data_IF_898385848871
#
_entry.id   IF_898385848871
#
_cell.length_a   1.000
_cell.length_b   1.000
_cell.length_c   1.000
_cell.angle_alpha   90.00
_cell.angle_beta   90.00
_cell.angle_gamma   90.00
#
_symmetry.space_group_name_H-M   'P 1'
#
loop_
_entity.id
_entity.type
_entity.pdbx_description
1 polymer ?
#
# COMPACT_ATOMS: atom_id res chain seq x y z
N UNK A 1 -7.44 31.21 31.06
CA UNK A 1 -6.37 30.25 30.68
C UNK A 1 -6.43 29.00 30.40
N UNK A 2 -7.14 28.97 28.87
CA UNK A 2 -7.32 27.44 28.17
C UNK A 2 -6.20 26.21 28.51
N UNK A 3 -7.03 25.44 28.91
CA UNK A 3 -6.00 24.12 29.38
C UNK A 3 -5.65 23.36 28.11
N UNK A 4 -5.41 23.49 26.95
CA UNK A 4 -4.84 23.18 25.62
C UNK A 4 -3.88 22.32 25.62
N UNK A 5 -2.76 22.15 26.35
CA UNK A 5 -1.80 21.27 26.33
C UNK A 5 -1.95 20.06 26.83
N UNK A 6 -2.65 19.62 27.30
CA UNK A 6 -3.20 18.62 27.87
C UNK A 6 -3.92 17.24 26.89
N UNK A 7 -4.61 17.85 25.38
CA UNK A 7 -4.85 17.01 24.78
C UNK A 7 -3.81 16.05 23.83
N UNK A 8 -2.83 17.30 23.34
CA UNK A 8 -1.49 16.66 22.54
C UNK A 8 -1.21 15.17 23.29
N UNK A 9 -0.52 15.67 24.29
CA UNK A 9 -0.22 14.73 24.82
C UNK A 9 -0.84 13.45 25.38
N UNK A 10 -2.19 13.40 25.20
CA UNK A 10 -2.94 12.57 25.51
C UNK A 10 -2.83 11.98 24.00
N UNK A 11 -2.99 12.58 22.90
CA UNK A 11 -3.11 11.68 21.49
C UNK A 11 -2.13 11.43 21.07
N UNK A 12 -0.67 11.76 21.60
CA UNK A 12 0.65 11.28 21.00
C UNK A 12 0.81 10.09 22.38
N UNK A 13 0.89 10.20 23.51
CA UNK A 13 0.61 8.58 23.94
C UNK A 13 -0.15 7.86 23.74
N UNK A 14 -1.51 7.88 23.46
CA UNK A 14 -2.32 7.07 22.51
C UNK A 14 -2.13 6.24 21.33
N UNK A 15 -1.11 7.33 20.87
CA UNK A 15 -0.50 6.63 19.38
C UNK A 15 0.61 5.75 19.56
N UNK A 16 1.41 6.61 20.72
CA UNK A 16 2.78 5.29 21.38
C UNK A 16 2.57 4.11 21.97
N UNK A 17 1.03 4.23 22.46
CA UNK A 17 0.79 2.61 22.62
C UNK A 17 0.13 2.00 21.91
N UNK A 18 -0.37 2.74 20.79
CA UNK A 18 -0.87 1.85 19.75
C UNK A 18 0.05 1.07 18.96
N UNK A 19 1.23 1.79 18.80
CA UNK A 19 2.94 1.05 18.28
C UNK A 19 3.28 0.30 19.18
N UNK A 20 3.37 0.32 20.42
CA UNK A 20 3.65 -1.03 21.10
C UNK A 20 2.77 -2.07 21.51
N UNK A 21 1.88 -1.93 20.62
CA UNK A 21 0.68 -3.04 20.75
C UNK A 21 1.07 -3.94 19.78
N UNK A 22 1.75 -3.38 18.80
CA UNK A 22 1.91 -4.31 17.45
C UNK A 22 3.49 -5.02 17.99
N UNK A 23 4.32 -4.72 18.82
CA UNK A 23 5.55 -5.46 19.00
C UNK A 23 5.49 -6.66 19.95
N UNK A 24 3.95 -7.10 20.28
CA UNK A 24 3.57 -8.03 21.08
C UNK A 24 2.71 -9.41 19.98
N UNK A 25 2.63 -9.47 18.93
CA UNK A 25 2.70 -10.42 18.14
C UNK A 25 3.50 -11.43 17.81
N UNK A 26 3.89 -12.06 18.73
CA UNK A 26 5.13 -13.42 18.50
C UNK A 26 4.83 -14.61 17.64
N UNK A 27 5.08 -14.77 16.46
CA UNK A 27 5.03 -15.54 15.92
C UNK A 27 4.65 -16.70 16.56
N UNK A 28 3.81 -17.02 16.42
CA UNK A 28 3.15 -18.81 16.65
C UNK A 28 3.69 -19.42 15.01
N UNK A 29 4.70 -20.38 15.32
CA UNK A 29 4.59 -21.54 14.40
C UNK A 29 3.63 -22.55 14.12
N UNK A 30 2.40 -22.13 13.73
CA UNK A 30 1.61 -22.76 13.14
C UNK A 30 1.33 -23.02 11.39
N UNK A 31 1.05 -23.97 11.39
CA UNK A 31 0.92 -24.14 9.35
C UNK A 31 -0.33 -23.11 9.20
N UNK A 32 -0.95 -22.18 9.50
CA UNK A 32 -1.41 -20.95 9.38
C UNK A 32 -1.04 -19.76 9.99
N UNK A 33 -0.23 -19.27 9.36
CA UNK A 33 -0.10 -17.90 9.83
C UNK A 33 -0.24 -16.88 9.12
N UNK A 34 -1.19 -15.56 9.81
CA UNK A 34 -1.27 -15.02 8.54
C UNK A 34 -0.22 -13.72 8.69
N UNK A 35 0.23 -13.03 7.59
CA UNK A 35 1.05 -12.43 6.82
C UNK A 35 0.62 -10.98 7.10
N UNK A 36 1.46 -10.59 7.61
CA UNK A 36 0.99 -8.86 7.32
C UNK A 36 2.26 -7.82 7.09
N UNK A 37 1.86 -7.11 5.87
CA UNK A 37 3.24 -6.56 5.79
C UNK A 37 2.62 -4.81 5.25
N UNK A 38 3.04 -3.73 5.21
CA UNK A 38 2.90 -2.81 5.02
C UNK A 38 3.54 -1.45 5.20
N UNK A 39 3.66 -0.48 4.47
CA UNK A 39 4.52 0.77 3.98
C UNK A 39 4.05 1.57 4.70
N UNK A 40 4.53 3.00 4.61
CA UNK A 40 4.08 4.31 4.47
C UNK A 40 4.83 5.31 3.52
N UNK A 41 4.85 5.69 2.92
CA UNK A 41 5.60 6.63 1.94
C UNK A 41 4.74 8.09 1.91
N UNK A 42 5.55 9.09 1.96
CA UNK A 42 5.30 10.49 1.62
C UNK A 42 6.15 11.46 0.83
N UNK A 43 5.45 12.09 -0.17
CA UNK A 43 6.17 12.50 -1.02
C UNK A 43 6.22 14.16 -1.36
N UNK A 44 6.17 14.96 -1.24
CA UNK A 44 6.39 16.64 -1.30
C UNK A 44 7.64 16.91 -1.62
N UNK A 45 6.77 17.69 -3.03
CA UNK A 45 7.72 18.30 -4.00
C UNK A 45 7.39 19.67 -4.22
N UNK A 46 8.39 20.77 -3.64
CA UNK A 46 7.95 22.32 -3.96
C UNK A 46 8.96 22.74 -4.99
N UNK A 47 8.89 24.00 -5.48
CA UNK A 47 8.75 24.79 -6.57
C UNK A 47 10.14 25.68 -5.81
N UNK A 48 10.97 25.35 -6.67
CA UNK A 48 12.87 26.56 -6.44
C UNK A 48 12.05 27.75 -6.20
N UNK A 49 11.30 27.63 -7.42
CA UNK A 49 11.24 29.11 -7.80
C UNK A 49 9.39 29.80 -7.73
N UNK A 50 9.57 31.00 -7.71
CA UNK A 50 8.53 31.99 -7.23
C UNK A 50 7.10 31.74 -8.49
N UNK A 51 6.08 31.27 -7.39
CA UNK A 51 5.75 31.66 -5.66
C UNK A 51 5.80 30.58 -4.83
N UNK A 52 6.82 29.66 -5.03
CA UNK A 52 7.35 28.55 -4.19
C UNK A 52 6.44 27.50 -3.62
N UNK A 53 5.49 27.25 -4.37
CA UNK A 53 4.08 26.60 -3.84
C UNK A 53 4.81 24.90 -4.19
N UNK A 54 3.37 24.00 -3.36
CA UNK A 54 3.75 22.45 -3.44
C UNK A 54 3.38 22.07 -5.29
N UNK A 55 4.18 21.72 -5.81
CA UNK A 55 4.44 20.81 -6.95
C UNK A 55 3.23 19.35 -6.69
N UNK A 56 3.58 18.58 -5.93
CA UNK A 56 3.04 17.55 -5.44
C UNK A 56 2.85 17.36 -3.69
N UNK A 57 2.55 16.94 -3.09
CA UNK A 57 2.21 16.54 -1.59
C UNK A 57 0.71 15.33 -1.56
N UNK A 58 1.94 14.24 -0.84
CA UNK A 58 0.94 12.41 -0.66
C UNK A 58 1.51 11.92 0.09
N UNK A 59 0.66 11.46 0.80
CA UNK A 59 1.28 10.17 1.88
C UNK A 59 0.36 9.60 1.50
N UNK A 60 0.90 8.01 1.23
CA UNK A 60 0.31 6.75 1.04
C UNK A 60 0.97 5.70 2.35
N UNK A 61 -0.20 4.85 2.40
CA UNK A 61 -0.16 3.63 3.69
C UNK A 61 -0.83 2.88 2.33
N UNK A 62 0.44 1.54 1.91
CA UNK A 62 0.12 0.17 1.99
C UNK A 62 -0.30 -1.04 2.94
N UNK A 63 -1.03 -1.62 2.57
CA UNK A 63 -1.48 -2.74 3.36
C UNK A 63 -1.28 -3.59 2.84
N UNK A 64 -0.85 -5.18 3.31
CA UNK A 64 -1.07 -6.60 2.77
C UNK A 64 -1.75 -7.45 3.84
N UNK A 65 -1.86 -8.26 3.14
CA UNK A 65 -2.93 -9.36 4.40
C UNK A 65 -2.49 -10.49 3.46
N UNK A 66 -2.00 -11.54 3.94
CA UNK A 66 -1.76 -13.05 3.15
C UNK A 66 -2.44 -14.10 4.64
N UNK A 67 -2.99 -14.83 3.83
CA UNK A 67 -3.09 -16.10 4.47
C UNK A 67 -2.85 -17.48 4.04
N UNK A 68 -2.35 -18.48 4.19
CA UNK A 68 -1.98 -19.76 3.86
C UNK A 68 -2.83 -20.71 4.62
N UNK A 69 -3.97 -21.47 3.94
CA UNK A 69 -4.38 -22.92 4.19
C UNK A 69 -4.13 -24.20 3.47
N UNK A 70 -3.37 -24.62 4.19
CA UNK A 70 -3.33 -25.96 2.76
C UNK A 70 -2.72 -25.55 1.52
N UNK A 71 -3.12 -25.94 0.69
CA UNK A 71 -3.20 -25.90 -0.39
C UNK A 71 -3.48 -24.61 -1.12
N UNK A 72 -3.85 -23.49 -0.79
CA UNK A 72 -4.84 -22.64 -0.63
C UNK A 72 -4.36 -21.23 0.05
N UNK A 73 -3.96 -19.54 -0.73
CA UNK A 73 -3.73 -18.70 -0.05
C UNK A 73 -4.65 -17.90 -0.59
N UNK A 74 -5.41 -16.95 0.33
CA UNK A 74 -5.79 -16.04 0.37
C UNK A 74 -5.00 -14.34 0.54
N UNK A 75 -5.17 -13.51 -0.49
CA UNK A 75 -4.01 -12.53 -0.48
C UNK A 75 -4.94 -10.67 -0.72
N UNK A 76 -4.65 -10.24 0.43
CA UNK A 76 -5.72 -8.78 0.10
C UNK A 76 -4.80 -7.94 -0.15
N UNK A 77 -4.41 -6.68 -1.08
CA UNK A 77 -3.40 -5.78 -1.03
C UNK A 77 -4.34 -3.88 -1.24
N UNK A 78 -3.87 -3.51 -0.26
CA UNK A 78 -4.79 -2.18 -0.13
C UNK A 78 -3.92 -0.73 -0.27
N UNK A 79 -4.47 0.31 -1.01
CA UNK A 79 -3.82 1.73 -0.42
C UNK A 79 -4.94 2.32 0.06
N UNK A 80 -3.99 3.26 1.14
CA UNK A 80 -4.92 4.72 1.76
C UNK A 80 -4.56 5.70 1.81
N UNK A 81 -4.58 6.68 0.74
CA UNK A 81 -4.05 7.89 0.24
C UNK A 81 -4.44 8.83 0.63
N UNK A 82 -3.73 9.93 0.66
CA UNK A 82 -4.47 11.59 1.45
C UNK A 82 -3.08 12.46 0.17
N UNK A 83 -3.89 12.99 -0.40
CA UNK A 83 -3.20 14.14 -1.36
C UNK A 83 -3.93 15.54 -0.91
N UNK A 84 -3.00 16.33 -0.74
CA UNK A 84 -3.45 17.68 -0.34
C UNK A 84 -3.23 18.16 -1.65
N UNK A 85 -2.69 18.38 -3.13
CA UNK A 85 -3.37 19.01 -4.00
C UNK A 85 -4.14 18.64 -4.62
N UNK A 86 -4.30 17.19 -4.83
CA UNK A 86 -5.08 16.52 -6.17
C UNK A 86 -5.78 15.57 -4.69
N UNK A 87 -6.94 16.27 -4.30
CA UNK A 87 -8.49 16.01 -3.50
C UNK A 87 -8.90 14.76 -4.09
N UNK A 88 -9.23 14.30 -5.53
CA UNK A 88 -9.80 13.38 -6.14
C UNK A 88 -8.84 11.97 -6.24
N UNK A 89 -7.42 12.25 -5.47
CA UNK A 89 -6.94 11.41 -5.17
C UNK A 89 -6.61 10.75 -3.62
N UNK A 90 -7.14 11.51 -3.15
CA UNK A 90 -7.40 11.15 -1.64
C UNK A 90 -8.92 10.07 -1.12
N UNK A 91 -8.09 8.71 -0.58
CA UNK A 91 -8.95 7.57 -0.51
C UNK A 91 -8.37 6.56 -0.10
N UNK A 92 -9.19 5.96 -0.02
CA UNK A 92 -8.85 4.42 -0.12
C UNK A 92 -9.21 3.08 -1.54
N UNK A 93 -8.32 2.71 -1.93
CA UNK A 93 -7.76 1.64 -3.01
C UNK A 93 -7.90 0.32 -2.67
N UNK A 94 -8.78 -0.73 -2.90
CA UNK A 94 -8.40 -2.01 -3.09
C UNK A 94 -7.57 -2.30 -4.34
N UNK A 95 -6.05 -2.65 -4.15
CA UNK A 95 -5.62 -2.95 -5.48
C UNK A 95 -5.33 -4.90 -5.56
N UNK A 96 -5.56 -5.73 -4.84
CA UNK A 96 -5.38 -6.57 -5.23
C UNK A 96 -6.31 -7.74 -4.18
N UNK A 97 -6.77 -8.26 -4.10
CA UNK A 97 -8.06 -9.35 -3.54
C UNK A 97 -8.61 -10.83 -4.71
N UNK A 98 -7.85 -11.89 -4.17
CA UNK A 98 -7.62 -13.35 -4.60
C UNK A 98 -7.58 -14.51 -3.62
N UNK A 99 -7.78 -15.56 -4.17
CA UNK A 99 -7.88 -16.86 -3.40
C UNK A 99 -6.95 -17.49 -4.69
N UNK A 100 -5.22 -18.29 -4.09
CA UNK A 100 -4.90 -18.52 -4.75
C UNK A 100 -4.41 -20.37 -4.52
N UNK A 101 -4.77 -21.16 -5.23
CA UNK A 101 -4.76 -22.86 -5.54
C UNK A 101 -4.20 -23.43 -5.95
N UNK A 102 -2.88 -24.33 -5.15
CA UNK A 102 -2.55 -25.01 -6.23
C UNK A 102 -2.34 -26.17 -5.30
N UNK A 103 -2.14 -27.09 -6.39
CA UNK A 103 -2.03 -29.10 -5.98
C UNK A 103 -1.03 -29.27 -6.89
N UNK A 104 -0.63 -30.56 -6.90
CA UNK A 104 0.49 -30.60 -7.77
C UNK A 104 0.63 -30.62 -9.35
N UNK A 105 -0.72 -31.04 -9.84
CA UNK A 105 -1.18 -31.12 -11.42
C UNK A 105 -1.77 -29.94 -12.18
N UNK A 106 -2.58 -29.20 -10.81
CA UNK A 106 -3.47 -28.17 -11.45
C UNK A 106 -3.37 -27.02 -10.25
N UNK A 107 -3.65 -25.82 -11.03
CA UNK A 107 -3.96 -24.44 -10.00
C UNK A 107 -4.91 -23.63 -10.54
N UNK A 108 -5.66 -22.84 -9.70
CA UNK A 108 -6.30 -21.51 -10.41
C UNK A 108 -6.21 -20.38 -9.45
N UNK A 109 -6.34 -19.17 -9.69
CA UNK A 109 -6.33 -17.62 -9.18
C UNK A 109 -7.32 -17.07 -9.43
N UNK A 110 -8.52 -16.76 -8.39
CA UNK A 110 -9.54 -16.65 -8.43
C UNK A 110 -10.01 -14.74 -8.08
N UNK A 111 -10.03 -14.03 -8.27
CA UNK A 111 -10.52 -12.31 -7.77
C UNK A 111 -9.33 -11.69 -8.74
N UNK A 112 -9.61 -10.04 -7.82
CA UNK A 112 -8.80 -9.01 -8.50
C UNK A 112 -7.48 -9.23 -8.41
N UNK A 113 -6.93 -9.11 -9.54
CA UNK A 113 -5.11 -9.33 -9.41
C UNK A 113 -4.80 -8.30 -9.99
N UNK A 114 -3.60 -7.41 -10.05
CA UNK A 114 -2.59 -7.02 -10.79
C UNK A 114 -2.00 -8.50 -11.53
N UNK A 115 -1.86 -8.13 -13.25
CA UNK A 115 -1.53 -9.19 -13.76
C UNK A 115 -0.38 -8.11 -15.10
N UNK A 116 0.63 -9.10 -14.52
CA UNK A 116 1.80 -7.90 -15.45
C UNK A 116 1.93 -8.70 -16.77
N UNK A 117 2.45 -8.27 -17.75
CA UNK A 117 2.84 -9.17 -18.63
C UNK A 117 4.03 -8.30 -19.37
N UNK A 118 4.82 -9.34 -19.65
CA UNK A 118 5.93 -9.58 -20.20
C UNK A 118 7.21 -9.27 -19.28
N UNK A 119 7.76 -9.91 -18.44
CA UNK A 119 8.98 -9.63 -17.85
C UNK A 119 10.29 -9.80 -18.23
N UNK A 120 10.67 -9.32 -18.86
CA UNK A 120 12.28 -9.77 -19.73
C UNK A 120 13.27 -9.03 -18.59
N UNK A 121 13.86 -9.90 -17.90
CA UNK A 121 15.27 -9.32 -16.93
C UNK A 121 15.27 -8.06 -16.03
N UNK A 122 13.62 -7.48 -15.45
CA UNK A 122 13.57 -6.82 -14.97
C UNK A 122 12.96 -5.13 -15.49
N UNK A 123 12.94 -6.09 -16.63
CA UNK A 123 12.91 -4.30 -17.78
C UNK A 123 11.23 -4.87 -18.64
N UNK A 124 10.22 -4.24 -17.93
CA UNK A 124 9.07 -4.07 -18.70
C UNK A 124 8.85 -3.56 -20.14
N UNK A 125 9.59 -4.06 -21.21
CA UNK A 125 9.43 -3.58 -22.22
C UNK A 125 7.75 -3.71 -23.08
N UNK A 126 7.49 -4.74 -22.54
CA UNK A 126 6.22 -5.40 -23.57
C UNK A 126 4.71 -4.94 -23.13
N UNK A 127 4.56 -4.17 -21.87
CA UNK A 127 3.60 -3.87 -21.39
C UNK A 127 2.91 -2.46 -21.96
N UNK A 128 2.47 -3.19 -22.95
CA UNK A 128 1.34 -1.93 -23.88
C UNK A 128 0.19 -2.25 -23.78
N UNK A 129 -0.75 -2.88 -22.42
CA UNK A 129 -1.65 -3.59 -22.56
C UNK A 129 -2.58 -2.72 -21.40
N UNK A 130 -1.76 -2.70 -20.20
CA UNK A 130 -2.18 -2.46 -19.19
C UNK A 130 -2.13 -0.93 -18.74
N UNK A 131 -3.48 -0.55 -18.03
CA UNK A 131 -3.41 1.03 -18.45
C UNK A 131 -2.76 1.55 -17.37
N UNK A 132 -2.19 3.16 -17.43
CA UNK A 132 -0.83 3.41 -16.39
C UNK A 132 -1.55 4.97 -16.48
N UNK A 133 -1.53 4.93 -14.95
CA UNK A 133 -2.24 6.77 -14.02
C UNK A 133 -0.32 7.31 -14.11
N UNK A 134 -0.28 8.17 -15.22
CA UNK A 134 0.86 9.23 -15.53
C UNK A 134 0.73 10.05 -14.40
N UNK A 135 -0.47 10.70 -13.46
CA UNK A 135 -0.54 11.78 -12.92
C UNK A 135 0.81 12.66 -12.26
N UNK A 136 1.21 10.88 -11.19
CA UNK A 136 2.08 11.61 -10.55
C UNK A 136 3.20 10.48 -10.77
N UNK A 137 3.49 10.51 -11.84
CA UNK A 137 4.33 9.32 -12.28
C UNK A 137 5.95 9.45 -11.87
N UNK A 138 6.40 10.75 -11.43
CA UNK A 138 8.12 11.20 -11.44
C UNK A 138 7.88 10.51 -9.33
N UNK A 139 6.88 10.32 -8.32
CA UNK A 139 6.04 10.40 -6.93
C UNK A 139 6.05 9.02 -6.89
N UNK A 140 5.82 7.71 -8.27
CA UNK A 140 5.27 6.09 -7.81
C UNK A 140 6.27 5.73 -8.58
N UNK A 141 6.25 4.65 -8.08
CA UNK A 141 7.14 3.12 -8.64
C UNK A 141 6.35 2.82 -9.87
N UNK A 142 6.89 2.31 -11.10
CA UNK A 142 6.46 1.42 -12.18
C UNK A 142 5.34 0.80 -11.88
N UNK A 143 5.25 0.12 -11.17
CA UNK A 143 4.44 -0.58 -10.52
C UNK A 143 3.14 -0.39 -10.24
N UNK A 144 3.26 0.98 -9.67
CA UNK A 144 2.18 1.73 -8.30
C UNK A 144 1.14 2.50 -9.45
N UNK A 145 2.14 2.87 -10.74
CA UNK A 145 1.07 3.80 -11.92
C UNK A 145 0.05 2.82 -13.01
N UNK A 146 0.43 1.59 -12.68
CA UNK A 146 -0.76 0.39 -13.29
C UNK A 146 -2.18 0.46 -12.51
N UNK A 147 -2.84 0.77 -12.92
CA UNK A 147 -4.58 0.59 -13.25
C UNK A 147 -5.24 -0.64 -13.22
#
# INVERSE_FOLDING_TARGET
>A
MTNTGNRSAKFLLLFLHLLSLHAAWGQEEGNSSWQLKGFVDTYHAVRSEKPNDFMSSRTRVRGEIGKSFGSSTLFVSFNATHNALLKGRTGFELREAYLDHREEHWGFRLGRQLVIWGVADGVRIIDLVSPMDMTEFLAQDYDDIRM
#
